data_IF_527758910634
#
_entry.id   IF_527758910634
#
_cell.length_a   1.000
_cell.length_b   1.000
_cell.length_c   1.000
_cell.angle_alpha   90.00
_cell.angle_beta   90.00
_cell.angle_gamma   90.00
#
_symmetry.space_group_name_H-M   'P 1'
#
loop_
_entity.id
_entity.type
_entity.pdbx_description
1 polymer ?
#
# COMPACT_ATOMS: atom_id res chain seq x y z
N UNK A 1 16.34 -0.95 1.79
CA UNK A 1 16.12 -0.30 0.89
C UNK A 1 15.14 1.27 0.77
N UNK A 2 15.19 2.33 0.27
CA UNK A 2 15.27 3.16 0.40
C UNK A 2 13.57 2.84 0.05
N UNK A 3 12.15 3.58 0.86
CA UNK A 3 10.75 3.34 0.42
C UNK A 3 10.67 2.53 0.89
N UNK A 4 10.87 1.69 1.35
CA UNK A 4 10.50 0.50 2.17
C UNK A 4 10.47 0.77 3.67
N UNK A 5 9.05 0.50 4.31
CA UNK A 5 8.79 0.52 5.61
C UNK A 5 8.82 -0.49 6.61
N UNK A 6 10.64 -0.63 7.13
CA UNK A 6 11.02 -1.52 7.73
C UNK A 6 10.66 -1.05 9.14
N UNK A 7 9.91 -1.82 10.25
CA UNK A 7 9.88 -0.80 10.76
C UNK A 7 10.64 -2.19 12.22
N UNK A 8 11.54 -1.84 13.32
CA UNK A 8 12.29 -2.63 13.96
C UNK A 8 11.32 -3.34 14.82
N UNK A 9 10.33 -3.09 15.33
CA UNK A 9 10.17 -3.90 16.05
C UNK A 9 8.52 -4.02 15.51
N UNK A 10 8.56 -4.62 13.90
CA UNK A 10 7.47 -5.19 13.22
C UNK A 10 7.24 -6.43 13.75
N UNK A 11 5.61 -6.51 12.93
CA UNK A 11 5.38 -7.79 13.14
C UNK A 11 4.57 -8.01 11.83
N UNK A 12 4.45 -9.29 11.64
CA UNK A 12 3.58 -10.01 10.53
C UNK A 12 2.27 -9.93 10.66
N UNK A 13 1.45 -9.29 9.80
CA UNK A 13 0.26 -8.96 9.91
C UNK A 13 -0.70 -9.50 8.81
N UNK A 14 -1.72 -10.34 9.18
CA UNK A 14 -2.58 -10.90 7.67
C UNK A 14 -3.26 -9.65 7.42
N UNK A 15 -3.41 -10.18 6.04
CA UNK A 15 -3.69 -8.61 5.17
C UNK A 15 -4.93 -8.93 4.41
N UNK A 16 -4.94 -10.13 3.53
CA UNK A 16 -5.85 -11.10 2.61
C UNK A 16 -5.41 -12.66 2.91
N UNK A 17 -6.34 -13.33 2.00
CA UNK A 17 -6.33 -14.55 2.47
C UNK A 17 -5.41 -14.95 0.80
N UNK A 18 -4.78 -15.61 0.46
CA UNK A 18 -3.88 -15.58 -0.58
C UNK A 18 -5.14 -16.43 -2.06
N UNK A 19 -6.21 -16.79 -1.70
CA UNK A 19 -7.32 -17.45 -2.59
C UNK A 19 -8.18 -16.20 -3.16
N UNK A 20 -7.75 -14.84 -2.30
CA UNK A 20 -8.52 -13.83 -2.37
C UNK A 20 -7.87 -13.36 -3.55
N UNK A 21 -7.07 -12.94 -3.73
CA UNK A 21 -6.38 -11.72 -4.45
C UNK A 21 -5.55 -12.53 -5.24
N UNK A 22 -7.01 -12.74 -6.71
CA UNK A 22 -6.30 -13.05 -7.61
C UNK A 22 -4.97 -12.30 -8.41
N UNK A 23 -4.53 -12.44 -9.97
CA UNK A 23 -3.52 -11.90 -10.85
C UNK A 23 -4.02 -10.60 -10.92
N UNK A 24 -3.33 -9.62 -11.25
CA UNK A 24 -4.16 -8.09 -11.54
C UNK A 24 -5.01 -7.39 -10.28
N UNK A 25 -5.58 -8.26 -9.29
CA UNK A 25 -6.08 -8.10 -8.42
C UNK A 25 -5.35 -6.76 -7.41
N UNK A 26 -6.15 -5.97 -6.73
CA UNK A 26 -5.57 -4.96 -5.64
C UNK A 26 -6.84 -5.08 -4.52
N UNK A 27 -6.25 -5.06 -3.21
CA UNK A 27 -7.08 -5.30 -2.52
C UNK A 27 -6.70 -4.44 -1.13
N UNK A 28 -7.53 -3.46 -0.58
CA UNK A 28 -6.80 -2.44 0.31
C UNK A 28 -6.63 -3.23 2.03
N UNK A 29 -6.01 -2.50 2.58
CA UNK A 29 -5.99 -3.15 4.00
C UNK A 29 -5.71 -1.91 4.85
N UNK A 30 -6.56 -1.71 6.30
CA UNK A 30 -6.01 -1.32 7.48
C UNK A 30 -5.66 -1.92 8.63
N UNK A 31 -4.61 -1.55 9.27
CA UNK A 31 -4.04 -2.27 10.42
C UNK A 31 -3.95 -1.68 11.70
N UNK A 32 -4.77 -0.40 11.61
CA UNK A 32 -4.61 0.65 12.79
C UNK A 32 -3.66 1.46 12.45
N UNK A 33 -2.03 0.90 12.93
CA UNK A 33 -0.68 1.73 12.29
C UNK A 33 -0.77 1.81 11.15
N UNK A 34 -1.14 1.14 9.92
CA UNK A 34 -0.68 1.59 8.75
C UNK A 34 -2.13 1.11 8.10
N UNK A 35 -1.62 1.74 6.78
CA UNK A 35 -2.70 1.18 6.06
C UNK A 35 -2.39 1.29 4.13
N UNK A 36 -2.93 0.68 3.53
CA UNK A 36 -2.43 0.19 2.25
C UNK A 36 -2.92 -0.73 1.92
N UNK A 37 -2.51 -1.39 0.34
CA UNK A 37 -2.48 -1.78 -0.47
C UNK A 37 -2.24 -2.90 -0.94
N UNK A 38 -2.45 -4.33 -1.35
CA UNK A 38 -1.95 -5.53 -1.82
C UNK A 38 -2.17 -5.81 -3.10
N UNK A 39 -1.43 -6.35 -3.90
CA UNK A 39 -1.45 -6.38 -5.57
C UNK A 39 -0.48 -7.76 -5.66
N UNK A 40 -1.14 -8.97 -7.05
CA UNK A 40 -0.25 -9.91 -7.58
C UNK A 40 -0.22 -9.25 -8.51
N UNK A 41 0.86 -9.08 -8.99
CA UNK A 41 1.28 -9.13 -10.52
C UNK A 41 2.49 -10.35 -10.46
N UNK A 42 2.54 -10.76 -11.78
CA UNK A 42 3.15 -12.15 -12.08
C UNK A 42 3.92 -12.98 -11.02
N UNK A 43 2.61 -13.31 -10.15
CA UNK A 43 2.59 -14.54 -10.00
C UNK A 43 2.83 -14.07 -8.29
N UNK A 44 3.40 -12.45 -8.00
CA UNK A 44 4.59 -12.09 -6.88
C UNK A 44 3.26 -11.19 -5.95
N UNK A 45 3.26 -10.95 -4.73
CA UNK A 45 2.25 -9.71 -3.85
C UNK A 45 3.40 -9.00 -3.71
N UNK A 46 2.40 -7.89 -4.07
CA UNK A 46 3.65 -6.70 -3.30
C UNK A 46 3.06 -5.91 -2.27
N UNK A 47 3.27 -5.03 -1.70
CA UNK A 47 2.16 -4.26 -0.95
C UNK A 47 3.21 -2.82 -0.31
N UNK A 48 2.22 -1.59 -1.47
CA UNK A 48 2.37 -0.24 -0.84
C UNK A 48 1.63 0.72 0.17
N UNK A 49 2.17 1.47 0.75
CA UNK A 49 1.47 2.33 1.53
C UNK A 49 0.34 2.89 0.69
N UNK A 50 -0.62 3.04 1.43
CA UNK A 50 -2.21 3.84 0.95
C UNK A 50 -1.94 5.47 1.65
N UNK A 51 -1.48 6.29 2.11
CA UNK A 51 -1.28 6.86 2.69
C UNK A 51 -0.24 8.19 1.50
N UNK A 52 -0.91 9.23 1.05
CA UNK A 52 -0.51 9.94 -0.06
C UNK A 52 0.74 10.59 0.80
N UNK A 53 1.82 10.60 -0.33
CA UNK A 53 3.14 11.26 0.28
C UNK A 53 3.06 12.63 0.35
N UNK A 54 1.81 13.43 0.12
CA UNK A 54 2.14 14.76 0.30
C UNK A 54 1.69 15.23 1.17
N UNK A 55 0.56 15.00 1.10
CA UNK A 55 -0.29 15.34 3.05
C UNK A 55 -0.89 14.56 3.50
N UNK A 56 -0.56 13.26 3.16
CA UNK A 56 -1.12 11.98 4.61
C UNK A 56 -2.69 11.68 4.43
N UNK A 57 -3.35 11.94 2.94
CA UNK A 57 -5.05 11.40 2.92
C UNK A 57 -4.74 10.26 2.30
N UNK A 58 -5.72 9.41 3.16
CA UNK A 58 -5.96 8.09 2.64
C UNK A 58 -6.10 7.93 0.52
N UNK A 59 -5.64 6.93 0.28
CA UNK A 59 -5.66 6.70 -1.43
C UNK A 59 -7.03 5.88 -1.13
N UNK A 60 -7.39 6.02 -2.55
CA UNK A 60 -8.51 4.72 -2.64
C UNK A 60 -8.49 4.20 -4.16
N UNK A 61 -8.58 3.06 -4.41
CA UNK A 61 -8.32 2.37 -5.49
C UNK A 61 -9.52 2.49 -6.52
N UNK A 62 -9.40 3.15 -7.48
CA UNK A 62 -9.58 3.49 -8.80
C UNK A 62 -9.52 2.14 -9.39
N UNK A 63 -10.78 1.42 -9.95
CA UNK A 63 -10.55 0.33 -10.93
C UNK A 63 -10.64 0.34 -12.33
N UNK A 64 -11.75 1.50 -12.28
CA UNK A 64 -11.37 2.10 -13.79
C UNK A 64 -10.70 2.50 -14.62
N UNK A 65 -9.33 2.90 -13.55
CA UNK A 65 -8.23 3.34 -14.37
C UNK A 65 -7.26 2.94 -13.88
N UNK A 66 -7.07 1.46 -12.73
CA UNK A 66 -6.41 1.00 -12.16
C UNK A 66 -5.07 1.73 -11.59
N UNK A 67 -5.49 2.86 -10.66
CA UNK A 67 -5.02 3.89 -10.15
C UNK A 67 -5.62 3.99 -8.79
N UNK A 68 -4.16 4.02 -7.88
CA UNK A 68 -4.70 4.54 -5.96
C UNK A 68 -4.71 6.36 -6.09
N UNK A 69 -5.96 6.61 -5.99
CA UNK A 69 -6.13 8.08 -6.16
C UNK A 69 -6.26 8.66 -4.87
N UNK A 70 -5.69 9.90 -4.67
CA UNK A 70 -5.78 10.83 -3.62
C UNK A 70 -7.07 11.81 -3.42
N UNK A 71 -8.07 11.69 -2.43
CA UNK A 71 -9.20 12.34 -2.42
C UNK A 71 -9.01 13.66 -2.05
N UNK A 72 -7.82 14.49 -1.58
CA UNK A 72 -7.71 15.43 -1.03
C UNK A 72 -6.59 16.28 -2.26
N UNK A 73 -6.45 15.68 -3.11
CA UNK A 73 -5.98 16.69 -4.74
C UNK A 73 -6.18 15.63 -5.77
N UNK A 74 -5.55 16.49 -6.90
CA UNK A 74 -5.75 15.81 -8.17
C UNK A 74 -4.21 14.74 -8.23
N UNK A 75 -3.70 13.88 -7.49
CA UNK A 75 -2.96 13.48 -7.15
C UNK A 75 -3.18 11.35 -7.67
N UNK A 76 -2.62 10.85 -8.35
CA UNK A 76 -2.41 9.18 -8.52
C UNK A 76 -1.36 8.54 -8.64
N UNK A 77 -1.28 7.19 -8.51
CA UNK A 77 -0.02 6.86 -8.20
C UNK A 77 -0.55 5.37 -9.09
N UNK A 78 0.12 4.70 -9.68
CA UNK A 78 0.10 3.04 -9.96
C UNK A 78 -0.08 2.56 -8.88
N UNK A 79 -0.43 0.92 -8.91
CA UNK A 79 -0.84 -0.07 -7.43
C UNK A 79 0.74 -0.15 -7.12
N UNK A 80 1.55 0.25 -8.06
CA UNK A 80 3.09 -0.51 -7.65
C UNK A 80 3.71 0.95 -7.16
N UNK A 81 3.09 2.25 -6.86
CA UNK A 81 3.09 3.34 -5.32
C UNK A 81 3.85 4.37 -7.05
N UNK A 82 3.95 4.55 -8.27
CA UNK A 82 4.87 5.36 -8.68
C UNK A 82 3.43 6.10 -9.44
N UNK A 83 4.08 8.02 -9.17
CA UNK A 83 3.37 8.55 -9.58
C UNK A 83 3.18 8.61 -11.28
N UNK A 84 1.58 8.95 -11.02
CA UNK A 84 0.86 9.21 -12.23
C UNK A 84 0.45 10.20 -12.95
N UNK A 85 -0.41 10.94 -12.05
CA UNK A 85 -0.71 12.08 -12.52
C UNK A 85 -0.46 13.08 -10.95
N UNK A 86 -0.34 14.26 -11.12
CA UNK A 86 0.10 15.51 -9.88
C UNK A 86 -0.68 16.69 -10.66
N UNK A 87 -1.13 17.47 -9.89
CA UNK A 87 -1.07 19.15 -10.18
C UNK A 87 -0.19 19.68 -9.54
N UNK A 88 0.61 19.37 -8.50
CA UNK A 88 1.62 20.33 -7.71
C UNK A 88 2.85 20.73 -8.76
N UNK A 89 3.25 21.74 -8.18
CA UNK A 89 4.91 22.16 -8.85
C UNK A 89 5.87 20.88 -8.99
N UNK A 90 5.71 20.08 -7.85
CA UNK A 90 6.77 19.13 -8.42
C UNK A 90 6.24 17.95 -7.61
N UNK A 91 6.25 16.97 -8.18
CA UNK A 91 5.88 15.54 -8.24
C UNK A 91 6.02 15.38 -6.94
N UNK A 92 4.91 14.40 -6.07
CA UNK A 92 5.25 13.81 -4.72
C UNK A 92 6.45 12.48 -5.06
N UNK A 93 6.72 12.03 -3.94
CA UNK A 93 7.30 11.30 -3.57
C UNK A 93 6.77 9.69 -4.29
N UNK A 94 7.18 8.57 -4.64
CA UNK A 94 6.10 7.55 -4.74
C UNK A 94 6.13 6.94 -3.35
N UNK A 95 5.10 6.17 -3.58
CA UNK A 95 4.41 5.73 -2.47
C UNK A 95 5.49 4.43 -1.60
N UNK A 96 5.72 4.31 -0.60
CA UNK A 96 6.90 3.56 0.43
C UNK A 96 5.91 1.89 -0.15
N UNK A 97 6.92 0.73 -0.01
CA UNK A 97 6.43 -0.37 0.08
C UNK A 97 7.11 -0.98 1.36
N UNK A 98 5.60 -2.22 1.56
CA UNK A 98 6.15 -2.18 2.62
C UNK A 98 6.67 -3.97 2.80
N UNK A 99 7.41 -4.76 3.40
CA UNK A 99 7.64 -5.72 3.39
C UNK A 99 6.26 -7.28 3.30
N UNK A 100 6.44 -7.85 2.27
CA UNK A 100 5.01 -8.27 2.03
C UNK A 100 5.42 -10.27 2.04
N UNK A 101 4.37 -10.82 2.40
CA UNK A 101 5.10 -12.32 2.16
C UNK A 101 3.62 -13.15 2.09
N UNK A 102 3.72 -13.82 0.92
CA UNK A 102 2.49 -15.01 0.91
C UNK A 102 2.71 -16.71 1.79
N UNK A 103 2.66 -17.16 2.87
CA UNK A 103 2.91 -18.30 3.38
C UNK A 103 1.83 -18.89 4.14
N UNK A 104 1.69 -20.10 3.73
CA UNK A 104 0.32 -21.08 4.05
C UNK A 104 -0.75 -20.68 3.67
N UNK A 105 -0.86 -20.08 2.15
CA UNK A 105 -2.52 -19.35 1.89
C UNK A 105 -2.84 -18.20 2.37
N UNK A 106 -1.59 -17.39 3.14
CA UNK A 106 -1.97 -16.15 3.99
C UNK A 106 -1.09 -15.07 3.47
N UNK A 107 -1.67 -14.13 2.95
CA UNK A 107 -0.35 -13.05 2.75
C UNK A 107 -0.84 -11.81 3.82
N UNK A 108 0.54 -11.39 4.45
CA UNK A 108 0.97 -11.24 5.17
C UNK A 108 2.28 -9.53 5.00
N UNK A 109 2.09 -8.35 5.77
CA UNK A 109 2.49 -7.01 5.88
C UNK A 109 3.48 -7.18 6.96
N UNK A 110 4.49 -6.87 6.99
CA UNK A 110 5.59 -6.63 7.97
C UNK A 110 4.78 -5.34 8.29
N UNK A 111 4.47 -5.04 9.20
CA UNK A 111 3.79 -3.53 10.21
C UNK A 111 4.37 -3.37 11.32
N UNK A 112 4.31 -1.85 11.93
CA UNK A 112 4.65 -1.36 13.41
C UNK A 112 3.39 -1.95 13.89
N UNK A 113 3.55 -2.18 15.38
CA UNK A 113 2.76 -2.59 15.90
C UNK A 113 1.61 -1.34 16.30
N UNK A 114 -0.14 -1.52 16.79
CA UNK A 114 -0.45 -0.44 16.96
C UNK A 114 0.12 0.71 17.73
N UNK A 115 -0.39 1.45 17.54
CA UNK A 115 0.04 2.74 18.75
C UNK A 115 -0.66 2.37 19.64
N UNK A 116 -0.27 2.73 21.15
CA UNK A 116 -1.13 2.76 22.16
C UNK A 116 -1.31 4.08 22.70
N UNK A 117 -2.58 3.81 23.36
CA UNK A 117 -3.12 5.63 23.89
C UNK A 117 -1.68 6.03 24.68
N UNK A 118 -1.65 7.01 24.97
CA UNK A 118 -0.76 7.89 25.72
C UNK A 118 -1.46 8.04 26.94
#
# INVERSE_FOLDING_TARGET
GGGELVPTDGQWRQVAAGADLAEGAVHSFDLGSVAGFVRRTQGRVEAVSGVCTHQGCKLWFDQSVDQLRCPCHLTSFSPAGQVVTHALPNAPKPLPHFDVRERDGVIEVLAPPPSEPA
#
